data_IF_178335891630
#
_entry.id   IF_178335891630
#
_cell.length_a   1.000
_cell.length_b   1.000
_cell.length_c   1.000
_cell.angle_alpha   90.00
_cell.angle_beta   90.00
_cell.angle_gamma   90.00
#
_symmetry.space_group_name_H-M   'P 1'
#
loop_
_entity.id
_entity.type
_entity.pdbx_description
1 polymer ?
#
# COMPACT_ATOMS: atom_id res chain seq x y z
N UNK A 1 12.34 -44.33 54.75
CA UNK A 1 12.02 -42.80 54.79
C UNK A 1 12.75 -43.33 53.56
N UNK A 2 13.91 -43.73 52.88
CA UNK A 2 14.19 -43.45 51.65
C UNK A 2 13.44 -43.94 50.19
N UNK A 3 12.94 -44.89 50.53
CA UNK A 3 11.58 -45.60 49.39
C UNK A 3 11.08 -44.96 49.14
N UNK A 4 10.32 -44.35 49.99
CA UNK A 4 9.04 -42.91 50.32
C UNK A 4 9.64 -41.74 49.28
N UNK A 5 10.80 -41.45 49.40
CA UNK A 5 11.48 -40.26 48.92
C UNK A 5 11.55 -40.17 47.75
N UNK A 6 12.43 -41.79 47.22
CA UNK A 6 12.68 -41.93 45.83
C UNK A 6 11.10 -41.87 44.99
N UNK A 7 10.00 -42.63 45.83
CA UNK A 7 9.11 -43.02 44.76
C UNK A 7 8.25 -41.55 44.48
N UNK A 8 8.62 -40.83 45.68
CA UNK A 8 8.15 -39.06 45.37
C UNK A 8 8.87 -38.54 44.50
N UNK A 9 10.01 -38.72 44.42
CA UNK A 9 11.39 -38.07 43.50
C UNK A 9 10.94 -38.74 42.17
N UNK A 10 10.43 -39.92 41.56
CA UNK A 10 10.32 -40.69 40.14
C UNK A 10 8.76 -40.08 40.00
N UNK A 11 7.89 -40.04 40.78
CA UNK A 11 6.78 -39.10 40.34
C UNK A 11 6.67 -37.92 40.29
N UNK A 12 7.36 -37.22 40.44
CA UNK A 12 7.84 -35.51 40.30
C UNK A 12 8.43 -35.54 38.77
N UNK A 13 9.14 -36.45 38.18
CA UNK A 13 10.00 -36.06 37.44
C UNK A 13 9.17 -36.46 36.36
N UNK A 14 8.03 -37.50 36.59
CA UNK A 14 7.17 -38.11 35.30
C UNK A 14 5.94 -36.81 35.27
N UNK A 15 5.70 -36.14 36.43
CA UNK A 15 4.82 -34.83 36.35
C UNK A 15 5.38 -34.01 35.65
N UNK A 16 6.74 -33.72 35.60
CA UNK A 16 7.36 -32.73 35.26
C UNK A 16 7.93 -32.97 33.85
N UNK A 17 8.15 -34.15 33.30
CA UNK A 17 8.39 -34.82 32.24
C UNK A 17 6.45 -34.49 31.23
N UNK A 18 5.80 -34.60 31.88
CA UNK A 18 3.99 -35.00 31.64
C UNK A 18 3.92 -33.25 30.91
N UNK A 19 3.99 -32.60 31.84
CA UNK A 19 3.85 -30.70 31.61
C UNK A 19 4.73 -30.25 30.38
N UNK A 20 6.12 -30.57 30.72
CA UNK A 20 6.63 -30.26 29.50
C UNK A 20 6.40 -31.07 27.82
N UNK A 21 5.96 -32.12 27.82
CA UNK A 21 5.28 -32.30 26.61
C UNK A 21 3.66 -31.85 26.16
N UNK A 22 3.00 -32.28 27.32
CA UNK A 22 1.74 -31.08 27.29
C UNK A 22 1.92 -29.32 26.18
N UNK A 23 2.90 -28.92 27.09
CA UNK A 23 3.17 -27.07 26.55
C UNK A 23 3.70 -27.16 25.41
N UNK A 24 4.65 -28.16 25.18
CA UNK A 24 5.40 -28.34 23.70
C UNK A 24 4.36 -28.57 22.37
N UNK A 25 3.47 -29.75 22.94
CA UNK A 25 2.19 -29.83 22.35
C UNK A 25 1.70 -28.53 21.86
N UNK A 26 1.13 -27.87 22.81
CA UNK A 26 0.11 -26.85 22.76
C UNK A 26 1.00 -25.75 21.44
N UNK A 27 2.84 -25.79 22.02
CA UNK A 27 3.32 -24.70 20.56
C UNK A 27 3.35 -25.34 19.24
N UNK A 28 3.57 -26.32 19.18
CA UNK A 28 3.52 -26.85 17.94
C UNK A 28 2.04 -26.82 16.68
N UNK A 29 1.11 -27.23 17.71
CA UNK A 29 -0.27 -26.80 17.21
C UNK A 29 -0.36 -25.53 17.32
N UNK A 30 -0.05 -24.30 18.16
CA UNK A 30 0.41 -22.76 17.76
C UNK A 30 0.94 -22.29 16.37
N UNK A 31 2.02 -22.79 16.34
CA UNK A 31 3.00 -22.82 15.59
C UNK A 31 2.16 -23.00 14.06
N UNK A 32 1.33 -24.06 14.10
CA UNK A 32 0.86 -24.93 12.91
C UNK A 32 0.13 -23.75 11.92
N UNK A 33 -0.76 -23.57 13.19
CA UNK A 33 -1.84 -22.39 12.68
C UNK A 33 -1.10 -21.13 12.19
N UNK A 34 -0.32 -20.66 12.98
CA UNK A 34 0.52 -19.48 12.31
C UNK A 34 1.33 -19.18 10.97
N UNK A 35 1.81 -20.43 11.10
CA UNK A 35 2.53 -20.46 9.41
C UNK A 35 3.21 -21.74 9.11
N UNK A 36 2.40 -22.68 9.99
CA UNK A 36 2.98 -24.59 9.50
C UNK A 36 2.29 -25.14 8.05
N UNK A 37 1.44 -24.04 7.71
CA UNK A 37 0.50 -24.81 6.62
C UNK A 37 0.01 -24.30 5.65
N UNK A 38 -0.33 -24.52 4.42
CA UNK A 38 -1.17 -23.53 3.07
C UNK A 38 -2.43 -22.99 3.70
N UNK A 39 -3.00 -23.37 4.76
CA UNK A 39 -4.01 -22.52 5.40
C UNK A 39 -4.06 -21.55 6.40
N UNK A 40 -2.50 -21.80 7.08
CA UNK A 40 -2.22 -20.58 8.14
C UNK A 40 -2.18 -19.41 7.81
N UNK A 41 -2.75 -18.87 9.17
CA UNK A 41 -2.60 -17.25 9.41
C UNK A 41 -1.51 -16.32 8.42
N UNK A 42 -0.28 -17.15 8.17
CA UNK A 42 1.19 -16.34 7.15
C UNK A 42 0.78 -16.66 5.93
N UNK A 43 0.38 -17.46 5.77
CA UNK A 43 -0.12 -17.90 4.36
C UNK A 43 -1.19 -17.16 3.40
N UNK A 44 -2.56 -16.99 4.37
CA UNK A 44 -3.18 -15.97 3.98
C UNK A 44 -3.34 -14.46 3.80
N UNK A 45 -2.30 -14.25 5.19
CA UNK A 45 -1.54 -12.69 4.72
C UNK A 45 -0.63 -12.54 3.62
N UNK A 46 0.35 -13.38 3.43
CA UNK A 46 1.13 -13.37 1.86
C UNK A 46 0.12 -13.45 0.76
N UNK A 47 -0.97 -14.31 0.28
CA UNK A 47 -1.67 -14.54 -0.38
C UNK A 47 -2.43 -13.45 -0.89
N UNK A 48 -2.74 -12.11 0.40
CA UNK A 48 -3.76 -11.15 0.48
C UNK A 48 -2.49 -10.02 -0.43
N UNK A 49 -1.37 -9.83 0.73
CA UNK A 49 -0.52 -9.14 0.26
C UNK A 49 0.00 -9.06 -1.21
N UNK A 50 0.12 -10.61 -1.69
CA UNK A 50 0.42 -10.52 -3.75
C UNK A 50 -0.66 -10.06 -4.09
N UNK A 51 -1.71 -10.45 -3.66
CA UNK A 51 -3.27 -9.81 -4.27
C UNK A 51 -3.17 -8.23 -4.71
N UNK A 52 -2.76 -7.60 -3.59
CA UNK A 52 -2.61 -5.97 -3.52
C UNK A 52 -1.63 -5.38 -4.57
N UNK A 53 -0.36 -6.48 -3.92
CA UNK A 53 0.71 -5.87 -4.88
C UNK A 53 0.27 -6.28 -6.45
N UNK A 54 -0.57 -7.36 -7.00
CA UNK A 54 -0.87 -7.47 -8.33
C UNK A 54 -1.93 -6.07 -8.99
N UNK A 55 -2.74 -6.08 -8.03
CA UNK A 55 -3.46 -5.35 -8.36
C UNK A 55 -3.25 -3.97 -8.43
N UNK A 56 -1.90 -3.57 -7.47
CA UNK A 56 -1.83 -2.04 -7.52
C UNK A 56 -0.21 -1.66 -8.30
N UNK A 57 0.17 -2.75 -8.59
CA UNK A 57 1.41 -2.51 -9.64
C UNK A 57 1.51 -1.74 -10.51
N UNK A 58 0.13 -1.23 -10.92
CA UNK A 58 -0.13 -0.88 -12.19
C UNK A 58 -0.37 0.60 -12.15
N UNK A 59 -0.20 1.31 -10.26
CA UNK A 59 -0.27 2.24 -10.33
C UNK A 59 0.24 3.13 -10.36
N UNK A 60 1.70 3.07 -10.45
CA UNK A 60 2.88 3.87 -10.61
C UNK A 60 3.22 4.15 -11.56
N UNK A 61 2.88 3.43 -13.11
CA UNK A 61 3.07 3.96 -14.38
C UNK A 61 1.61 4.62 -14.59
N UNK A 62 0.80 4.40 -14.02
CA UNK A 62 -0.41 5.28 -14.49
C UNK A 62 -0.61 6.74 -14.01
N UNK A 63 0.06 6.73 -12.65
CA UNK A 63 0.16 7.77 -12.13
C UNK A 63 1.25 8.92 -12.93
N UNK A 64 2.45 8.52 -13.01
CA UNK A 64 3.03 9.15 -14.03
C UNK A 64 2.73 9.32 -15.31
N UNK A 65 1.85 8.42 -16.33
CA UNK A 65 1.77 8.88 -17.46
C UNK A 65 0.21 10.05 -17.06
N UNK A 66 -0.72 9.86 -15.98
CA UNK A 66 -1.62 10.92 -15.75
C UNK A 66 -0.81 12.15 -15.65
N UNK A 67 0.03 12.43 -14.96
CA UNK A 67 1.04 13.39 -14.46
C UNK A 67 1.63 14.11 -15.50
N UNK A 68 2.11 13.22 -16.53
CA UNK A 68 2.65 13.81 -17.94
C UNK A 68 1.35 14.18 -18.63
N UNK A 69 0.52 13.74 -18.93
CA UNK A 69 -0.88 14.14 -19.59
C UNK A 69 -1.28 15.63 -18.82
N UNK A 70 -1.75 15.29 -17.58
CA UNK A 70 -1.76 17.02 -17.04
C UNK A 70 -0.98 18.10 -17.36
N UNK A 71 0.29 17.52 -16.81
CA UNK A 71 1.57 18.43 -17.58
C UNK A 71 1.26 19.26 -18.95
N UNK A 72 1.11 18.31 -19.90
CA UNK A 72 1.13 18.78 -21.36
C UNK A 72 -0.54 19.49 -21.30
N UNK A 73 -1.11 19.35 -20.68
CA UNK A 73 -2.77 19.84 -21.20
C UNK A 73 -2.45 21.60 -20.16
N UNK A 74 -1.80 21.52 -19.19
CA UNK A 74 -1.36 23.07 -18.36
C UNK A 74 -0.82 23.71 -19.57
N UNK A 75 0.58 23.09 -19.82
CA UNK A 75 1.75 23.94 -21.18
C UNK A 75 0.47 24.18 -21.72
N UNK A 76 -0.28 23.33 -22.95
CA UNK A 76 -1.41 23.95 -23.68
C UNK A 76 -1.97 24.94 -23.62
N UNK A 77 -2.86 24.87 -22.44
CA UNK A 77 -3.69 25.60 -21.81
C UNK A 77 -3.09 27.15 -21.62
N UNK A 78 -1.66 27.22 -21.27
CA UNK A 78 -1.24 28.14 -21.37
C UNK A 78 -0.50 28.75 -22.70
N UNK A 79 -0.46 28.31 -23.73
CA UNK A 79 -0.23 28.13 -25.03
C UNK A 79 -1.36 28.88 -25.67
N UNK A 80 -2.18 28.72 -25.11
CA UNK A 80 -3.93 29.55 -25.99
C UNK A 80 -3.69 31.10 -24.97
N UNK A 81 -3.75 30.82 -23.90
CA UNK A 81 -3.97 32.18 -22.87
C UNK A 81 -3.31 32.98 -23.33
N UNK A 82 -1.85 32.81 -24.07
CA UNK A 82 -0.73 34.13 -25.10
C UNK A 82 -1.40 33.74 -26.14
N UNK A 83 -1.87 33.18 -26.58
CA UNK A 83 -2.52 33.58 -28.20
C UNK A 83 -2.99 34.40 -28.10
N UNK A 84 -4.38 34.00 -27.04
CA UNK A 84 -5.49 34.97 -27.04
C UNK A 84 -5.55 36.48 -26.40
N UNK A 85 -3.97 36.46 -25.85
CA UNK A 85 -3.59 37.78 -25.20
C UNK A 85 -3.51 38.60 -26.18
N UNK A 86 -2.41 37.85 -27.34
CA UNK A 86 -1.74 38.50 -28.60
C UNK A 86 -2.82 38.72 -29.43
N UNK A 87 -4.18 37.88 -29.87
CA UNK A 87 -5.19 38.69 -30.74
C UNK A 87 -6.14 39.49 -29.99
N UNK A 88 -6.32 39.61 -28.97
CA UNK A 88 -6.85 41.02 -27.97
C UNK A 88 -6.10 41.73 -28.38
N UNK A 89 -4.53 42.32 -27.65
CA UNK A 89 -3.70 43.29 -28.38
C UNK A 89 -4.04 43.52 -29.89
N UNK A 90 -3.67 43.10 -30.54
CA UNK A 90 -3.64 43.32 -32.03
C UNK A 90 -5.14 43.77 -32.47
N UNK A 91 -6.26 42.76 -31.95
CA UNK A 91 -7.41 43.75 -32.60
C UNK A 91 -7.91 44.76 -31.64
N UNK A 92 -7.76 45.73 -30.46
CA UNK A 92 -7.39 46.87 -29.99
C UNK A 92 -5.92 47.59 -30.43
N UNK A 93 -5.49 47.58 -31.02
CA UNK A 93 -4.13 48.12 -31.88
C UNK A 93 -4.51 48.55 -33.41
N UNK A 94 -5.72 47.62 -33.82
CA UNK A 94 -6.09 47.90 -35.31
C UNK A 94 -7.30 48.85 -34.89
N UNK A 95 -7.90 48.86 -33.94
CA UNK A 95 -9.07 49.64 -33.81
C UNK A 95 -8.53 51.04 -33.70
N UNK A 96 -8.34 52.08 -34.54
CA UNK A 96 -7.93 53.45 -33.96
C UNK A 96 -9.28 54.15 -33.62
N UNK A 97 -9.03 55.24 -32.84
CA UNK A 97 -10.66 56.05 -32.91
C UNK A 97 -10.75 56.34 -34.10
N UNK A 98 -12.29 55.25 -34.09
CA UNK A 98 -13.22 56.12 -35.39
C UNK A 98 -13.89 57.10 -34.72
N UNK A 99 -13.57 58.25 -33.65
CA UNK A 99 -14.91 59.23 -32.83
C UNK A 99 -14.31 60.06 -32.83
N UNK A 100 -13.59 60.62 -33.67
CA UNK A 100 -12.64 62.22 -33.51
C UNK A 100 -12.86 63.20 -34.92
N UNK A 101 -13.98 62.96 -35.65
CA UNK A 101 -14.27 63.82 -36.60
C UNK A 101 -15.76 63.89 -37.37
N UNK A 102 -16.20 65.19 -36.40
CA UNK A 102 -17.52 65.37 -36.45
C UNK A 102 -17.76 67.37 -36.01
N UNK A 103 -18.70 67.53 -36.01
CA UNK A 103 -18.97 68.28 -37.88
C UNK A 103 -17.85 68.90 -38.24
#
# INVERSE_FOLDING_TARGET
MNILLTLLTALLILVFVGALIYFLRRIVVALETIGGTSQSYLAKLGFGVRAIETETGHLAPQVTQLNQGLTALGEGLGAIDGHLKAVIAAVTAATPATEERAP
#
